data_IF_408197373805
#
_entry.id   IF_408197373805
#
_cell.length_a   1.000
_cell.length_b   1.000
_cell.length_c   1.000
_cell.angle_alpha   90.00
_cell.angle_beta   90.00
_cell.angle_gamma   90.00
#
_symmetry.space_group_name_H-M   'P 1'
#
loop_
_entity.id
_entity.type
_entity.pdbx_description
1 polymer ?
#
# COMPACT_ATOMS: atom_id res chain seq x y z
N UNK A 1 -38.84 9.26 8.37
CA UNK A 1 -38.94 8.60 8.91
C UNK A 1 -38.77 7.55 8.36
N UNK A 2 -37.69 6.67 8.70
CA UNK A 2 -36.85 5.29 8.19
C UNK A 2 -37.95 4.42 7.97
N UNK A 3 -38.13 3.83 7.20
CA UNK A 3 -38.77 1.97 7.38
C UNK A 3 -38.36 1.00 7.84
N UNK A 4 -37.13 0.92 8.07
CA UNK A 4 -36.25 0.37 9.07
C UNK A 4 -35.72 0.56 9.97
N UNK A 5 -35.76 0.00 11.43
CA UNK A 5 -35.23 0.66 12.40
C UNK A 5 -33.50 0.13 12.41
N UNK A 6 -32.59 1.08 12.47
CA UNK A 6 -31.18 0.46 12.00
C UNK A 6 -30.48 0.94 10.95
N UNK A 7 -30.83 1.27 10.01
CA UNK A 7 -31.04 1.81 8.64
C UNK A 7 -30.30 3.52 8.60
N UNK A 8 -28.98 3.67 9.02
CA UNK A 8 -28.53 4.86 8.58
C UNK A 8 -28.25 5.19 7.35
N UNK A 9 -28.71 6.34 6.83
CA UNK A 9 -28.33 6.31 5.40
C UNK A 9 -27.04 7.51 5.30
N UNK A 10 -26.32 6.85 4.84
CA UNK A 10 -24.93 7.06 4.50
C UNK A 10 -24.68 7.81 3.59
N UNK A 11 -24.28 9.18 2.86
CA UNK A 11 -23.99 9.66 1.81
C UNK A 11 -22.31 10.20 1.93
N UNK A 12 -21.98 9.79 0.98
CA UNK A 12 -20.39 10.49 1.23
C UNK A 12 -20.05 10.54 -0.41
N UNK A 13 -19.16 11.20 -0.72
CA UNK A 13 -18.53 11.36 -2.03
C UNK A 13 -16.75 10.66 -1.87
N UNK A 14 -16.78 9.72 -2.51
CA UNK A 14 -15.28 9.17 -2.72
C UNK A 14 -14.01 9.38 -3.91
N UNK A 15 -13.02 9.97 -4.23
CA UNK A 15 -12.07 10.01 -4.95
C UNK A 15 -11.18 9.12 -4.84
N UNK A 16 -10.70 8.52 -6.19
CA UNK A 16 -9.07 7.20 -6.07
C UNK A 16 -8.62 7.84 -7.55
N UNK A 17 -7.27 8.30 -6.93
CA UNK A 17 -6.78 8.63 -8.33
C UNK A 17 -5.61 7.64 -8.04
N UNK A 18 -4.73 7.34 -8.98
CA UNK A 18 -4.08 6.10 -9.24
C UNK A 18 -2.74 6.58 -10.11
N UNK A 19 -1.54 6.46 -9.96
CA UNK A 19 -0.48 6.67 -11.46
C UNK A 19 0.70 5.72 -11.09
N UNK A 20 1.35 4.88 -12.57
CA UNK A 20 2.16 4.43 -12.61
C UNK A 20 3.32 4.60 -13.40
N UNK A 21 4.17 4.49 -13.22
CA UNK A 21 5.99 4.54 -13.55
C UNK A 21 6.22 3.60 -13.61
N UNK A 22 7.33 3.08 -14.79
CA UNK A 22 7.84 2.37 -14.60
C UNK A 22 9.28 2.40 -15.69
N UNK A 23 10.68 2.32 -15.02
CA UNK A 23 12.05 2.35 -15.98
C UNK A 23 12.81 1.32 -16.48
N UNK A 24 13.21 0.82 -17.03
CA UNK A 24 14.04 -0.09 -17.24
C UNK A 24 15.54 0.21 -17.26
N UNK A 25 16.03 0.27 -15.79
CA UNK A 25 17.39 0.44 -15.32
C UNK A 25 18.48 -0.56 -16.02
N UNK A 26 18.20 -1.87 -16.32
CA UNK A 26 19.27 -2.30 -16.76
C UNK A 26 18.61 -3.86 -17.92
N UNK A 27 19.11 -3.81 -19.14
CA UNK A 27 18.87 -4.98 -19.94
C UNK A 27 20.05 -5.97 -20.60
N UNK A 28 20.47 -6.95 -20.01
CA UNK A 28 21.98 -7.53 -20.22
C UNK A 28 21.02 -8.69 -20.86
N UNK A 29 21.56 -9.19 -22.18
CA UNK A 29 21.76 -10.47 -22.98
C UNK A 29 22.52 -10.99 -22.28
N UNK A 30 22.29 -12.30 -21.18
CA UNK A 30 22.95 -13.39 -20.19
C UNK A 30 23.12 -14.49 -21.35
N UNK A 31 21.82 -14.87 -22.10
CA UNK A 31 21.66 -16.18 -22.76
C UNK A 31 21.11 -16.24 -23.99
N UNK A 32 21.10 -16.65 -25.07
CA UNK A 32 19.90 -16.72 -26.30
C UNK A 32 18.38 -16.60 -25.79
N UNK A 33 18.17 -17.46 -24.24
CA UNK A 33 16.78 -17.01 -24.05
C UNK A 33 16.37 -16.67 -22.74
N UNK A 34 17.50 -15.74 -22.38
CA UNK A 34 17.54 -15.28 -20.81
C UNK A 34 18.32 -13.77 -20.75
N UNK A 35 17.54 -12.74 -20.41
CA UNK A 35 17.88 -11.31 -20.15
C UNK A 35 17.97 -11.28 -18.65
N UNK A 36 19.27 -10.73 -17.98
CA UNK A 36 19.60 -9.69 -16.39
C UNK A 36 19.16 -8.39 -16.78
N UNK A 37 17.81 -8.32 -15.99
CA UNK A 37 16.71 -7.30 -16.31
C UNK A 37 16.12 -6.50 -15.12
N UNK A 38 16.42 -5.17 -14.56
CA UNK A 38 16.23 -4.65 -13.59
C UNK A 38 15.20 -3.56 -14.11
N UNK A 39 14.10 -3.67 -13.55
CA UNK A 39 12.59 -2.77 -13.65
C UNK A 39 12.67 -1.73 -12.66
N UNK A 40 12.84 -0.36 -12.14
CA UNK A 40 12.63 0.25 -11.48
C UNK A 40 10.68 0.94 -11.68
N UNK A 41 9.87 0.80 -10.62
CA UNK A 41 8.56 0.62 -10.87
C UNK A 41 8.01 1.79 -9.98
N UNK A 42 7.76 2.88 -10.11
CA UNK A 42 7.09 3.76 -9.18
C UNK A 42 5.46 3.89 -9.08
N UNK A 43 4.86 3.87 -8.05
CA UNK A 43 3.73 3.57 -7.93
C UNK A 43 2.83 4.48 -6.61
N UNK A 44 1.58 5.14 -7.02
CA UNK A 44 0.93 6.58 -6.52
C UNK A 44 -0.42 6.03 -6.09
N UNK A 45 -1.33 6.07 -4.88
CA UNK A 45 -2.44 6.04 -5.37
C UNK A 45 -3.10 7.30 -4.06
N UNK A 46 -3.91 7.62 -4.17
CA UNK A 46 -4.38 9.12 -3.26
C UNK A 46 -5.82 8.49 -3.55
N UNK A 47 -6.30 8.43 -2.45
CA UNK A 47 -7.83 8.45 -1.69
C UNK A 47 -8.47 9.30 -1.17
N UNK A 48 -9.93 9.52 -1.60
CA UNK A 48 -10.37 10.57 -0.27
C UNK A 48 -12.18 10.44 0.14
N UNK A 49 -12.27 10.49 1.03
CA UNK A 49 -13.24 10.02 1.32
C UNK A 49 -13.78 11.35 1.91
N UNK A 50 -15.21 11.85 1.67
CA UNK A 50 -15.82 13.27 2.23
C UNK A 50 -17.34 12.91 2.46
N UNK A 51 -17.60 12.80 3.85
CA UNK A 51 -19.04 12.47 4.14
C UNK A 51 -19.44 13.90 3.75
N UNK A 52 -21.30 14.19 3.53
CA UNK A 52 -21.52 15.09 3.38
C UNK A 52 -22.09 15.86 4.18
N UNK A 53 -22.51 16.78 4.86
CA UNK A 53 -22.97 17.77 5.84
C UNK A 53 -24.27 16.46 6.50
N UNK A 54 -23.85 16.84 7.88
CA UNK A 54 -25.03 15.92 8.56
C UNK A 54 -25.10 14.28 8.29
N UNK A 55 -23.95 14.02 7.86
CA UNK A 55 -23.80 12.24 8.12
C UNK A 55 -22.44 11.89 8.44
N UNK A 56 -22.80 10.84 9.38
CA UNK A 56 -21.66 10.32 10.06
C UNK A 56 -21.23 9.14 9.36
N UNK A 57 -19.84 8.88 8.74
CA UNK A 57 -19.25 8.02 8.25
C UNK A 57 -19.02 6.80 8.93
N UNK A 58 -19.76 5.43 8.73
CA UNK A 58 -19.46 4.13 9.79
C UNK A 58 -17.49 4.23 9.30
N UNK A 59 -17.15 3.72 10.46
CA UNK A 59 -15.64 2.99 10.27
C UNK A 59 -15.65 2.08 9.14
N UNK A 60 -16.53 1.29 8.88
CA UNK A 60 -16.65 0.32 7.71
C UNK A 60 -16.26 0.98 6.25
N UNK A 61 -16.72 2.48 6.39
CA UNK A 61 -16.89 3.43 5.21
C UNK A 61 -15.50 4.55 5.02
N UNK A 62 -14.39 4.22 5.74
CA UNK A 62 -13.59 4.93 5.95
C UNK A 62 -12.20 4.01 5.22
N UNK A 63 -11.64 5.29 5.19
CA UNK A 63 -10.13 4.27 4.45
C UNK A 63 -9.13 3.81 5.55
N UNK A 64 -8.31 2.71 4.92
CA UNK A 64 -7.42 1.78 5.82
C UNK A 64 -6.16 1.70 5.40
N UNK A 65 -5.27 1.39 5.95
CA UNK A 65 -3.97 0.70 5.86
C UNK A 65 -3.90 -0.70 5.72
N UNK A 66 -4.69 -1.56 5.06
CA UNK A 66 -4.60 -3.41 4.49
C UNK A 66 -3.52 -3.83 4.97
N UNK A 67 -2.29 -3.58 5.09
CA UNK A 67 -0.87 -4.06 5.47
C UNK A 67 -0.69 -5.07 4.04
N UNK A 68 -1.74 -5.06 3.20
CA UNK A 68 -1.33 -6.16 1.86
C UNK A 68 -0.80 -5.02 1.02
N UNK A 69 -1.82 -4.43 0.16
CA UNK A 69 -2.28 -3.62 -0.97
C UNK A 69 -0.98 -1.91 -0.19
N UNK A 70 -1.76 -2.04 0.45
CA UNK A 70 -1.34 -0.04 1.58
C UNK A 70 -0.74 -0.58 2.66
N UNK A 71 0.80 -0.05 2.60
CA UNK A 71 1.28 -0.04 3.61
C UNK A 71 1.75 -1.60 4.02
N UNK A 72 2.74 -2.33 2.85
CA UNK A 72 2.83 -3.81 3.23
C UNK A 72 3.51 -4.07 4.57
N UNK A 73 3.28 -4.87 5.55
CA UNK A 73 3.52 -5.82 6.58
C UNK A 73 2.54 -4.82 7.71
N UNK A 74 2.14 -3.49 7.58
CA UNK A 74 1.26 -3.35 8.65
C UNK A 74 0.07 -3.98 9.08
N UNK A 75 0.01 -4.54 10.13
CA UNK A 75 -0.95 -5.29 10.21
C UNK A 75 -2.30 -4.91 10.80
N UNK A 76 -3.06 -5.36 9.79
CA UNK A 76 -4.65 -4.44 10.03
C UNK A 76 -5.09 -5.22 11.50
N UNK A 77 -4.66 -6.48 11.87
CA UNK A 77 -5.16 -7.18 12.74
C UNK A 77 -5.02 -6.62 14.63
N UNK A 78 -4.25 -5.44 14.53
CA UNK A 78 -3.79 -5.06 15.90
C UNK A 78 -4.30 -3.42 16.04
N UNK A 79 -4.45 -3.12 15.17
CA UNK A 79 -4.60 -1.56 15.10
C UNK A 79 -4.77 -0.83 13.86
N UNK A 80 -6.15 -1.29 13.27
CA UNK A 80 -6.12 -0.38 12.03
C UNK A 80 -6.46 1.21 12.50
N UNK A 81 -5.41 1.57 11.22
CA UNK A 81 -5.18 3.11 10.95
C UNK A 81 -6.32 3.33 10.13
N UNK A 82 -7.63 4.12 10.92
CA UNK A 82 -8.38 4.24 9.25
C UNK A 82 -8.99 5.83 9.09
N UNK A 83 -9.16 6.97 8.16
CA UNK A 83 -8.64 8.14 7.93
C UNK A 83 -10.04 8.58 6.97
N UNK A 84 -9.87 9.58 6.48
CA UNK A 84 -10.50 9.88 4.87
C UNK A 84 -9.79 10.55 4.00
N UNK A 85 -8.58 10.26 4.44
CA UNK A 85 -7.82 10.71 3.48
C UNK A 85 -6.26 9.62 3.00
N UNK A 86 -6.24 8.81 2.31
CA UNK A 86 -4.72 8.06 2.46
C UNK A 86 -4.29 8.04 1.03
N UNK A 87 -3.05 8.13 1.06
CA UNK A 87 -1.63 8.33 0.08
C UNK A 87 -0.69 7.25 0.39
N UNK A 88 -0.60 6.22 -0.42
CA UNK A 88 0.02 5.34 -0.79
C UNK A 88 1.27 5.54 -1.86
N UNK A 89 2.21 5.46 -1.54
CA UNK A 89 3.18 5.36 -1.93
C UNK A 89 4.43 4.16 -2.55
N UNK A 90 4.77 3.88 -3.46
CA UNK A 90 5.25 2.55 -3.72
C UNK A 90 6.66 2.59 -4.48
N UNK A 91 7.86 2.40 -4.56
CA UNK A 91 8.52 2.31 -5.42
C UNK A 91 8.98 0.80 -5.08
N UNK A 92 9.66 -0.18 -6.05
CA UNK A 92 9.89 -1.60 -6.52
C UNK A 92 11.11 -1.31 -7.49
N UNK A 93 12.29 -2.10 -6.83
CA UNK A 93 12.82 -2.74 -7.80
C UNK A 93 12.67 -3.93 -8.45
N UNK A 94 12.55 -4.52 -9.74
CA UNK A 94 11.81 -5.43 -10.33
C UNK A 94 12.93 -6.46 -10.78
N UNK A 95 13.10 -7.57 -10.67
CA UNK A 95 14.08 -8.46 -11.35
C UNK A 95 13.59 -9.87 -11.72
N UNK A 96 12.80 -9.57 -13.35
CA UNK A 96 11.99 -11.01 -13.97
C UNK A 96 13.50 -12.02 -13.85
N UNK A 97 13.07 -13.37 -13.58
CA UNK A 97 14.30 -14.51 -13.24
C UNK A 97 13.04 -15.29 -14.81
N UNK A 98 12.21 -15.27 -14.60
CA UNK A 98 11.99 -16.63 -15.91
C UNK A 98 10.70 -15.09 -16.28
N UNK A 99 10.46 -14.48 -17.36
CA UNK A 99 9.63 -13.60 -17.54
C UNK A 99 8.47 -14.36 -18.35
N UNK A 100 6.95 -13.31 -17.27
CA UNK A 100 5.81 -13.68 -17.40
C UNK A 100 5.34 -14.90 -16.46
N UNK A 101 6.20 -15.47 -15.54
CA UNK A 101 5.99 -16.42 -14.37
C UNK A 101 6.61 -16.02 -13.03
N UNK A 102 7.92 -15.75 -12.79
CA UNK A 102 8.72 -15.34 -11.63
C UNK A 102 9.37 -14.05 -11.88
N UNK A 103 9.34 -13.79 -11.07
CA UNK A 103 9.94 -12.11 -10.43
C UNK A 103 10.71 -12.31 -9.44
N UNK A 104 12.16 -11.82 -8.55
CA UNK A 104 11.90 -10.99 -7.73
C UNK A 104 11.90 -9.34 -6.81
N UNK A 105 11.39 -9.04 -6.24
CA UNK A 105 11.07 -7.98 -6.21
C UNK A 105 11.60 -7.02 -4.95
N UNK A 106 12.07 -5.71 -4.55
CA UNK A 106 12.69 -5.02 -3.24
C UNK A 106 11.90 -3.87 -3.38
N UNK A 107 10.93 -3.71 -2.19
CA UNK A 107 9.96 -2.54 -2.38
C UNK A 107 10.49 -2.21 -1.36
N UNK A 108 9.71 -0.69 -1.25
CA UNK A 108 9.73 0.82 -0.32
C UNK A 108 8.37 1.41 -0.54
N UNK A 109 7.27 1.19 0.83
CA UNK A 109 6.44 1.91 0.94
C UNK A 109 6.27 2.86 1.80
N UNK A 110 5.66 4.09 1.14
CA UNK A 110 5.34 5.47 2.44
C UNK A 110 3.85 5.52 2.26
N UNK A 111 2.87 4.98 3.42
CA UNK A 111 1.66 5.23 3.60
C UNK A 111 1.11 6.40 4.58
N UNK A 112 0.58 7.51 3.95
CA UNK A 112 -0.15 8.07 4.76
C UNK A 112 -1.55 8.41 4.82
N UNK A 113 -1.54 8.48 6.60
CA UNK A 113 -3.65 8.60 6.55
C UNK A 113 -3.64 9.23 7.34
N UNK A 114 -5.31 10.03 7.53
CA UNK A 114 -5.31 11.23 7.80
C UNK A 114 -6.84 11.38 8.04
N UNK A 115 -7.27 11.85 9.21
CA UNK A 115 -8.66 11.93 9.27
C UNK A 115 -9.84 13.10 8.90
N UNK A 116 -8.44 14.19 8.08
CA UNK A 116 -8.92 15.41 7.83
C UNK A 116 -8.11 15.60 6.56
N UNK A 117 -9.30 15.52 5.08
CA UNK A 117 -8.45 15.35 3.51
C UNK A 117 -8.66 16.51 3.28
N UNK A 118 -9.26 18.12 4.18
CA UNK A 118 -9.04 19.83 3.40
C UNK A 118 -7.76 20.13 3.86
N UNK A 119 -7.16 19.49 5.36
CA UNK A 119 -5.75 19.56 5.60
C UNK A 119 -4.56 18.70 5.32
N UNK A 120 -4.74 17.86 4.26
CA UNK A 120 -3.77 16.72 4.19
C UNK A 120 -2.91 17.12 3.66
N UNK A 121 -2.31 17.90 2.61
CA UNK A 121 -1.00 18.13 2.46
C UNK A 121 -0.53 19.73 2.99
N UNK A 122 -1.07 20.03 3.82
CA UNK A 122 -0.97 21.66 4.86
C UNK A 122 -0.18 20.84 6.10
N UNK A 123 -0.66 20.07 6.73
CA UNK A 123 -0.48 19.77 8.24
C UNK A 123 -0.13 18.62 8.23
N UNK A 124 0.80 17.56 7.48
CA UNK A 124 1.68 16.49 7.51
C UNK A 124 2.40 16.13 8.45
N UNK A 125 2.21 15.57 9.75
CA UNK A 125 3.19 14.95 10.80
C UNK A 125 3.80 13.92 10.14
N UNK A 126 4.41 13.48 10.86
CA UNK A 126 5.65 12.38 10.93
C UNK A 126 4.80 11.01 11.69
N UNK A 127 3.97 11.52 12.50
CA UNK A 127 3.40 10.51 13.27
C UNK A 127 2.00 9.64 12.15
N UNK A 128 1.61 10.66 10.87
CA UNK A 128 0.59 9.97 10.01
C UNK A 128 1.35 9.52 9.15
N UNK A 129 2.72 9.01 9.40
CA UNK A 129 3.58 8.35 8.17
C UNK A 129 3.79 7.19 8.43
N UNK A 130 3.30 5.94 7.58
CA UNK A 130 4.62 4.51 7.87
C UNK A 130 4.52 4.05 6.67
N UNK A 131 6.04 3.35 6.79
CA UNK A 131 6.88 2.71 6.24
C UNK A 131 6.76 1.23 6.00
N UNK A 132 7.11 0.65 5.38
CA UNK A 132 7.62 -0.48 5.20
C UNK A 132 8.75 -0.76 3.81
N UNK A 133 9.74 -1.57 4.32
CA UNK A 133 10.15 -2.04 3.18
C UNK A 133 10.53 -3.96 3.00
N UNK A 134 11.04 -3.96 2.08
CA UNK A 134 11.12 -6.02 2.03
C UNK A 134 11.68 -6.18 0.91
N UNK A 135 12.43 -7.65 0.91
CA UNK A 135 11.98 -8.29 -0.39
C UNK A 135 10.42 -9.33 -0.58
N UNK A 136 10.36 -9.59 -2.16
CA UNK A 136 9.54 -10.00 -2.42
C UNK A 136 9.44 -11.06 -3.60
N UNK A 137 8.59 -12.14 -3.62
CA UNK A 137 8.80 -12.85 -4.31
C UNK A 137 7.00 -12.83 -5.24
N UNK A 138 7.66 -13.00 -6.80
CA UNK A 138 6.10 -12.45 -7.79
C UNK A 138 6.06 -13.65 -9.08
N UNK A 139 4.97 -14.49 -8.11
CA UNK A 139 4.45 -15.22 -9.57
C UNK A 139 2.99 -14.75 -10.60
N UNK A 140 3.74 -14.67 -11.69
CA UNK A 140 2.69 -13.91 -12.53
C UNK A 140 1.79 -14.79 -13.70
N UNK A 141 1.12 -16.02 -12.85
CA UNK A 141 0.66 -17.23 -13.76
C UNK A 141 -0.55 -16.29 -14.04
N UNK A 142 -1.32 -16.50 -14.98
CA UNK A 142 -2.33 -15.48 -15.49
C UNK A 142 -3.69 -16.38 -14.31
N UNK A 143 -3.52 -17.49 -13.97
CA UNK A 143 -4.68 -18.06 -13.12
C UNK A 143 -4.39 -17.84 -11.69
N UNK A 144 -3.14 -17.57 -11.22
CA UNK A 144 -2.86 -17.35 -10.13
C UNK A 144 -1.89 -16.77 -9.87
N UNK A 145 -1.82 -15.25 -9.85
CA UNK A 145 -1.01 -14.05 -9.77
C UNK A 145 -0.38 -14.01 -8.10
N UNK A 146 0.13 -14.78 -7.64
CA UNK A 146 1.01 -14.96 -6.15
C UNK A 146 2.03 -14.17 -5.94
N UNK A 147 1.86 -13.25 -4.84
CA UNK A 147 3.04 -12.21 -4.53
C UNK A 147 3.38 -12.47 -3.04
N UNK A 148 4.46 -13.36 -2.54
CA UNK A 148 5.13 -13.07 -1.48
C UNK A 148 6.15 -12.31 -0.69
N UNK A 149 5.81 -11.63 0.38
CA UNK A 149 7.03 -10.80 0.67
C UNK A 149 7.42 -10.81 2.27
N UNK A 150 8.65 -10.39 2.34
CA UNK A 150 8.64 -9.88 4.03
C UNK A 150 8.93 -8.80 4.17
N UNK A 151 8.00 -8.42 4.90
CA UNK A 151 8.03 -6.51 5.43
C UNK A 151 8.47 -6.06 6.96
N UNK A 152 9.44 -5.25 6.73
CA UNK A 152 9.58 -4.45 7.94
C UNK A 152 9.11 -3.27 7.88
N UNK A 153 8.40 -3.24 9.05
CA UNK A 153 7.44 -2.00 9.19
C UNK A 153 8.20 -0.43 10.53
N UNK A 154 8.12 0.36 10.20
CA UNK A 154 8.44 1.34 10.86
C UNK A 154 8.05 2.91 10.91
N UNK A 155 7.66 3.51 11.83
CA UNK A 155 7.19 5.39 11.58
C UNK A 155 8.60 6.00 11.93
N UNK A 156 8.52 7.03 11.52
CA UNK A 156 9.72 8.16 12.05
C UNK A 156 8.94 9.12 13.50
N UNK A 157 9.26 8.96 14.73
CA UNK A 157 8.32 9.61 15.44
C UNK A 157 9.69 10.73 16.26
N UNK A 158 9.70 11.55 16.42
CA UNK A 158 10.29 12.73 16.89
C UNK A 158 12.02 12.90 16.62
N UNK A 159 11.96 12.38 15.27
CA UNK A 159 13.28 11.97 14.71
C UNK A 159 14.18 10.87 15.15
N UNK A 160 13.19 9.73 15.49
CA UNK A 160 13.79 8.74 15.64
C UNK A 160 12.78 7.57 15.29
N UNK A 161 13.55 6.67 14.67
CA UNK A 161 12.83 5.21 14.02
C UNK A 161 12.03 4.58 14.90
N UNK A 162 10.56 4.70 15.36
CA UNK A 162 10.11 3.18 16.13
C UNK A 162 9.45 2.11 15.27
N UNK A 163 9.88 1.25 15.62
CA UNK A 163 9.82 -0.13 15.30
C UNK A 163 8.24 -0.39 15.50
N UNK A 164 6.82 -1.51 14.84
CA UNK A 164 5.74 -1.75 15.15
C UNK A 164 5.54 -2.33 16.55
N UNK A 165 6.47 -3.08 16.55
CA UNK A 165 6.74 -3.99 17.89
C UNK A 165 7.74 -3.43 19.03
N UNK A 166 7.75 -1.98 18.74
CA UNK A 166 9.15 -0.66 19.86
C UNK A 166 10.37 -1.68 20.38
N UNK A 167 10.50 -2.99 19.66
CA UNK A 167 11.88 -3.65 20.04
C UNK A 167 12.69 -3.43 19.10
N UNK A 168 12.75 -3.37 17.42
CA UNK A 168 13.58 -3.33 16.61
C UNK A 168 12.59 -3.88 15.85
N UNK A 169 13.45 -4.12 14.62
CA UNK A 169 13.10 -4.74 13.09
C UNK A 169 12.85 -5.48 13.10
N UNK A 170 11.45 -6.45 12.53
CA UNK A 170 11.02 -7.50 12.54
C UNK A 170 10.13 -7.96 11.42
N UNK A 171 10.75 -9.12 10.43
CA UNK A 171 10.04 -9.53 9.26
C UNK A 171 8.58 -10.32 9.70
N UNK A 172 7.75 -9.56 8.73
CA UNK A 172 6.59 -10.18 9.14
C UNK A 172 5.88 -10.77 7.22
N UNK A 173 5.39 -11.82 7.54
CA UNK A 173 5.24 -12.50 6.13
C UNK A 173 3.52 -11.97 5.68
N UNK A 174 4.09 -11.31 4.67
CA UNK A 174 2.72 -10.84 3.82
C UNK A 174 2.33 -12.04 2.07
N UNK A 175 1.28 -12.05 2.14
CA UNK A 175 0.67 -13.13 1.63
C UNK A 175 -0.03 -11.66 0.69
N UNK A 176 0.02 -11.65 -0.75
CA UNK A 176 -1.52 -11.00 -1.43
C UNK A 176 -1.22 -11.78 -3.03
N UNK A 177 -2.53 -11.92 -3.24
CA UNK A 177 -3.25 -12.00 -4.80
C UNK A 177 -3.32 -11.08 -5.77
N UNK A 178 -2.72 -10.54 -6.77
CA UNK A 178 -3.16 -9.95 -7.34
C UNK A 178 -4.06 -9.60 -8.66
N UNK A 179 -5.06 -9.53 -7.99
CA UNK A 179 -6.77 -9.71 -8.75
C UNK A 179 -6.59 -9.15 -10.37
N UNK A 180 -5.84 -8.00 -10.14
CA UNK A 180 -5.60 -7.40 -11.49
C UNK A 180 -4.45 -7.43 -12.48
N UNK A 181 -4.57 -8.21 -13.58
CA UNK A 181 -3.46 -8.21 -14.28
C UNK A 181 -3.43 -6.91 -14.81
N UNK A 182 -2.43 -6.29 -14.18
CA UNK A 182 -1.59 -4.79 -15.31
C UNK A 182 -0.44 -5.07 -14.66
#
# INVERSE_FOLDING_TARGET
TGLIPGLEKQFFLSSDTKGEIYFTLLDLPVSETWNLKFVLAGLTSLSFVEPTPNSQLSDSNKLYIDGMFTGRGWSSLYSIHRGLALWNNTVELRMPIAPGIFSLDFFFDVAIIKDTPRNFFTELNSNDVYYSFGPGFRFSLPQFPLRMMLANTFQVRDGKVAWQNGKGPEWQFVLSFNITNR
#
